data_IF_549630718635
#
_entry.id   IF_549630718635
#
_cell.length_a   1.000
_cell.length_b   1.000
_cell.length_c   1.000
_cell.angle_alpha   90.00
_cell.angle_beta   90.00
_cell.angle_gamma   90.00
#
_symmetry.space_group_name_H-M   'P 1'
#
loop_
_entity.id
_entity.type
_entity.pdbx_description
1 polymer ?
#
# COMPACT_ATOMS: atom_id res chain seq x y z
N UNK A 1 -25.01 -12.11 13.22
CA UNK A 1 -25.56 -11.83 11.96
C UNK A 1 -25.07 -10.18 12.59
N UNK A 2 -25.83 -9.47 13.21
CA UNK A 2 -25.18 -8.15 13.49
C UNK A 2 -23.75 -7.78 13.56
N UNK A 3 -22.97 -8.43 14.13
CA UNK A 3 -21.49 -8.20 14.22
C UNK A 3 -21.10 -8.45 13.11
N UNK A 4 -21.07 -9.57 12.41
CA UNK A 4 -20.51 -9.91 11.25
C UNK A 4 -20.40 -8.10 10.12
N UNK A 5 -22.04 -7.88 9.81
CA UNK A 5 -22.34 -6.78 8.83
C UNK A 5 -21.46 -5.46 9.05
N UNK A 6 -21.34 -5.41 11.12
CA UNK A 6 -20.23 -4.23 11.51
C UNK A 6 -19.17 -4.43 10.84
N UNK A 7 -18.08 -5.53 10.86
CA UNK A 7 -17.21 -5.67 10.87
C UNK A 7 -16.69 -5.33 9.24
N UNK A 8 -17.71 -5.42 8.28
CA UNK A 8 -17.33 -5.81 6.76
C UNK A 8 -17.77 -4.10 6.66
N UNK A 9 -18.63 -3.06 7.39
CA UNK A 9 -18.92 -2.08 6.73
C UNK A 9 -17.52 -1.04 7.32
N UNK A 10 -16.89 -1.71 8.33
CA UNK A 10 -15.76 -1.47 8.98
C UNK A 10 -14.54 -1.40 8.31
N UNK A 11 -14.38 -2.98 7.75
CA UNK A 11 -13.01 -3.20 6.74
C UNK A 11 -13.46 -2.50 5.49
N UNK A 12 -14.45 -1.96 4.93
CA UNK A 12 -15.03 -1.29 3.21
C UNK A 12 -14.54 0.08 3.47
N UNK A 13 -15.50 0.77 4.51
CA UNK A 13 -15.19 2.02 4.96
C UNK A 13 -13.52 2.43 5.00
N UNK A 14 -12.27 1.74 5.92
CA UNK A 14 -11.32 1.99 5.72
C UNK A 14 -10.81 2.41 4.13
N UNK A 15 -10.95 1.23 3.52
CA UNK A 15 -10.55 1.23 1.99
C UNK A 15 -10.98 2.13 0.82
N UNK A 16 -12.39 2.77 1.62
CA UNK A 16 -13.03 4.21 1.27
C UNK A 16 -12.19 5.56 1.35
N UNK A 17 -11.85 5.67 2.37
CA UNK A 17 -11.24 6.48 2.72
C UNK A 17 -9.98 6.96 1.90
N UNK A 18 -9.01 5.56 1.21
CA UNK A 18 -8.08 6.11 0.68
C UNK A 18 -8.55 5.96 -0.56
N UNK A 19 -9.41 5.26 -0.88
CA UNK A 19 -10.36 5.64 -2.25
C UNK A 19 -10.06 7.28 -2.63
N UNK A 20 -10.99 7.74 -1.80
CA UNK A 20 -11.40 9.44 -1.37
C UNK A 20 -9.77 10.19 -1.60
N UNK A 21 -9.60 10.01 -0.78
CA UNK A 21 -8.07 10.73 -1.00
C UNK A 21 -7.76 10.89 -2.44
N UNK A 22 -7.33 9.37 -2.59
CA UNK A 22 -7.16 9.24 -4.61
C UNK A 22 -8.05 9.61 -5.24
N UNK A 23 -9.32 9.32 -5.30
CA UNK A 23 -9.89 9.68 -6.42
C UNK A 23 -10.88 10.70 -6.36
N UNK A 24 -10.96 11.52 -5.20
CA UNK A 24 -11.79 12.80 -4.83
C UNK A 24 -10.94 14.58 -4.74
N UNK A 25 -9.99 13.61 -3.70
CA UNK A 25 -9.19 14.62 -3.15
C UNK A 25 -8.35 15.30 -3.69
N UNK A 26 -7.40 14.56 -4.59
CA UNK A 26 -6.04 14.86 -5.58
C UNK A 26 -6.88 15.34 -6.67
N UNK A 27 -7.96 14.92 -7.01
CA UNK A 27 -7.93 16.13 -8.65
C UNK A 27 -8.63 17.63 -8.15
N UNK A 28 -8.99 17.71 -6.89
CA UNK A 28 -8.94 18.85 -6.31
C UNK A 28 -7.74 19.79 -5.92
N UNK A 29 -6.86 19.33 -5.10
CA UNK A 29 -5.51 19.60 -4.79
C UNK A 29 -4.98 20.08 -6.39
N UNK A 30 -5.28 18.91 -7.69
CA UNK A 30 -4.59 19.13 -8.50
C UNK A 30 -5.14 20.48 -9.26
N UNK A 31 -6.27 20.71 -9.38
CA UNK A 31 -7.08 22.10 -9.83
C UNK A 31 -6.76 23.09 -9.05
N UNK A 32 -6.68 23.11 -7.43
CA UNK A 32 -6.04 24.55 -6.39
C UNK A 32 -4.63 24.68 -6.88
N UNK A 33 -3.48 23.83 -7.08
CA UNK A 33 -2.40 23.73 -7.96
C UNK A 33 -2.65 24.93 -9.57
N UNK A 34 -3.49 24.71 -10.30
CA UNK A 34 -2.98 24.80 -11.01
C UNK A 34 -3.64 26.00 -11.24
N UNK A 35 -4.38 26.43 -10.52
CA UNK A 35 -5.06 27.81 -10.32
C UNK A 35 -3.83 28.75 -9.59
N UNK A 36 -3.15 28.26 -9.03
CA UNK A 36 -2.23 29.30 -8.43
C UNK A 36 -1.48 29.66 -9.26
N UNK A 37 -1.20 31.01 -9.82
CA UNK A 37 -0.24 31.58 -10.45
C UNK A 37 0.94 32.26 -9.69
N UNK A 38 2.20 31.47 -10.36
CA UNK A 38 3.43 31.68 -9.12
C UNK A 38 3.72 32.91 -9.74
N UNK A 39 4.01 33.97 -8.69
CA UNK A 39 4.51 35.38 -8.75
C UNK A 39 5.80 35.33 -9.44
N UNK A 40 6.60 36.77 -9.63
CA UNK A 40 7.41 36.91 -10.24
C UNK A 40 9.25 36.92 -8.90
N UNK A 41 8.34 37.09 -8.12
CA UNK A 41 8.98 36.96 -6.70
C UNK A 41 9.32 35.39 -6.39
N UNK A 42 7.89 35.14 -6.83
CA UNK A 42 8.39 33.48 -6.52
C UNK A 42 8.61 32.50 -7.36
N UNK A 43 9.02 33.12 -8.24
CA UNK A 43 9.93 32.32 -9.54
C UNK A 43 11.32 32.69 -9.19
N UNK A 44 12.11 33.49 -8.34
CA UNK A 44 12.98 33.33 -8.52
C UNK A 44 13.85 31.94 -6.87
N UNK A 45 12.35 31.88 -6.52
CA UNK A 45 12.76 30.39 -5.25
C UNK A 45 12.95 29.52 -5.95
N UNK A 46 11.38 28.92 -6.95
CA UNK A 46 11.15 28.04 -7.70
C UNK A 46 11.56 27.51 -9.23
N UNK A 47 11.99 28.49 -9.37
CA UNK A 47 11.68 28.43 -10.83
C UNK A 47 11.35 28.87 -11.71
N UNK A 48 11.18 29.27 -13.26
CA UNK A 48 10.49 29.49 -14.15
C UNK A 48 9.27 28.71 -14.40
N UNK A 49 8.40 28.19 -13.56
CA UNK A 49 7.40 27.56 -13.99
C UNK A 49 5.91 28.78 -13.62
N UNK A 50 4.62 28.28 -14.54
CA UNK A 50 3.49 29.26 -14.55
C UNK A 50 2.65 29.27 -13.50
N UNK A 51 2.26 28.14 -12.85
CA UNK A 51 2.06 27.31 -11.84
C UNK A 51 2.13 26.62 -11.14
N UNK A 52 1.38 26.34 -9.86
CA UNK A 52 2.39 25.68 -8.62
C UNK A 52 2.15 23.59 -9.18
N UNK A 53 1.10 23.90 -9.95
CA UNK A 53 1.00 22.02 -10.17
C UNK A 53 2.19 21.60 -11.53
N UNK A 54 2.75 22.77 -11.76
CA UNK A 54 4.13 22.36 -12.58
C UNK A 54 5.17 22.29 -12.52
N UNK A 55 5.38 23.19 -11.11
CA UNK A 55 6.63 23.05 -10.13
C UNK A 55 5.97 21.27 -9.44
N UNK A 56 4.98 21.12 -8.68
CA UNK A 56 4.70 19.70 -8.05
C UNK A 56 5.25 18.85 -8.52
N UNK A 57 4.80 18.54 -10.51
CA UNK A 57 5.00 17.90 -11.27
C UNK A 57 5.96 17.40 -11.47
N UNK A 58 7.11 18.48 -11.43
CA UNK A 58 8.89 18.93 -12.01
C UNK A 58 9.67 18.21 -10.67
N UNK A 59 8.99 18.69 -9.17
CA UNK A 59 9.75 18.66 -8.45
C UNK A 59 9.19 16.89 -7.65
N UNK A 60 8.38 16.19 -8.10
CA UNK A 60 8.16 14.85 -7.83
C UNK A 60 6.92 14.87 -6.74
N UNK A 61 6.73 15.87 -6.27
CA UNK A 61 5.69 16.01 -5.25
C UNK A 61 4.82 15.20 -5.55
N UNK A 62 4.05 14.85 -6.78
CA UNK A 62 3.04 14.25 -6.96
C UNK A 62 3.30 12.69 -6.67
N UNK A 63 4.45 12.17 -7.17
CA UNK A 63 5.11 10.56 -6.78
C UNK A 63 4.85 10.25 -5.39
N UNK A 64 5.42 10.81 -4.62
CA UNK A 64 5.89 11.04 -2.80
C UNK A 64 4.10 11.35 -2.43
N UNK A 65 3.35 12.26 -3.00
CA UNK A 65 1.91 11.98 -2.57
C UNK A 65 1.30 10.82 -2.94
N UNK A 66 1.27 10.16 -3.84
CA UNK A 66 1.14 8.49 -4.35
C UNK A 66 1.66 7.55 -3.36
N UNK A 67 3.05 7.66 -3.12
CA UNK A 67 3.85 7.05 -2.12
C UNK A 67 2.74 7.21 -0.60
N UNK A 68 2.72 7.91 -0.37
CA UNK A 68 2.08 8.63 1.00
C UNK A 68 0.80 7.55 1.02
N UNK A 69 0.19 7.73 -0.46
CA UNK A 69 -1.75 7.12 -0.52
C UNK A 69 -1.09 5.52 -0.50
N UNK A 70 -0.33 5.14 -1.09
CA UNK A 70 0.52 3.51 -1.50
C UNK A 70 0.66 2.77 0.50
N UNK A 71 1.42 3.56 0.96
CA UNK A 71 1.89 3.13 2.44
C UNK A 71 0.27 2.98 3.22
N UNK A 72 -0.39 4.19 3.36
CA UNK A 72 -1.80 4.49 3.65
C UNK A 72 -2.63 3.07 3.00
N UNK A 73 -2.25 2.56 1.86
CA UNK A 73 -3.26 1.94 1.12
C UNK A 73 -2.94 0.31 2.46
N UNK A 74 -1.63 0.35 1.83
CA UNK A 74 -0.54 -1.25 2.73
C UNK A 74 -1.10 -1.08 4.48
N UNK A 75 -1.44 -0.12 5.02
CA UNK A 75 -1.83 -0.19 6.82
C UNK A 75 -3.40 -0.14 6.88
N UNK A 76 -3.92 -0.15 5.95
CA UNK A 76 -5.53 -0.28 5.83
C UNK A 76 -5.62 -2.05 5.41
N UNK A 77 -4.21 -2.54 4.79
CA UNK A 77 -4.39 -3.92 4.40
C UNK A 77 -3.85 -4.42 5.82
N UNK A 78 -3.16 -4.13 6.45
CA UNK A 78 -2.55 -5.05 7.78
C UNK A 78 -3.98 -4.54 9.02
N UNK A 79 -4.30 -3.67 9.23
CA UNK A 79 -5.32 -3.17 10.12
C UNK A 79 -6.97 -3.65 9.82
N UNK A 80 -6.90 -4.52 8.53
CA UNK A 80 -8.11 -4.68 8.36
C UNK A 80 -7.81 -6.49 8.60
N UNK A 81 -6.76 -7.08 8.21
CA UNK A 81 -6.79 -8.29 8.42
C UNK A 81 -6.30 -8.10 9.67
N UNK A 82 -5.93 -7.68 10.60
CA UNK A 82 -5.85 -7.49 12.05
C UNK A 82 -7.38 -7.68 12.72
N UNK A 83 -8.13 -6.57 12.49
CA UNK A 83 -9.07 -6.42 13.19
C UNK A 83 -10.34 -7.50 12.98
N UNK A 84 -10.11 -8.07 11.41
CA UNK A 84 -11.02 -9.42 11.26
C UNK A 84 -10.45 -10.33 11.99
N UNK A 85 -9.01 -11.09 12.16
CA UNK A 85 -8.66 -11.95 12.92
C UNK A 85 -8.85 -11.50 14.57
N UNK A 86 -9.21 -10.36 14.99
CA UNK A 86 -9.92 -10.38 16.48
C UNK A 86 -11.22 -10.12 16.40
N UNK A 87 -11.87 -9.96 15.76
CA UNK A 87 -13.49 -10.23 15.95
C UNK A 87 -13.33 -11.67 15.83
N UNK A 88 -12.98 -12.12 14.75
CA UNK A 88 -13.50 -13.66 14.71
C UNK A 88 -12.82 -14.76 16.07
N UNK A 89 -11.58 -14.12 16.52
CA UNK A 89 -11.24 -14.52 17.63
C UNK A 89 -12.10 -14.42 19.29
N UNK A 90 -12.70 -13.34 19.15
CA UNK A 90 -13.47 -12.55 20.15
C UNK A 90 -12.84 -11.82 21.19
N UNK A 91 -11.60 -11.16 20.37
CA UNK A 91 -11.21 -10.42 20.94
C UNK A 91 -11.36 -8.83 20.91
N UNK A 92 -11.65 -8.21 22.49
CA UNK A 92 -12.27 -6.94 22.71
C UNK A 92 -11.48 -5.56 22.04
N UNK A 93 -10.11 -5.89 22.14
CA UNK A 93 -9.11 -4.45 21.94
C UNK A 93 -7.83 -5.53 21.74
N UNK A 94 -6.85 -4.31 21.26
CA UNK A 94 -5.68 -4.68 21.14
C UNK A 94 -4.65 -5.53 22.19
N UNK A 95 -5.07 -4.92 23.26
CA UNK A 95 -5.00 -5.61 24.63
C UNK A 95 -4.98 -7.63 24.70
N UNK A 96 -6.20 -7.63 24.31
CA UNK A 96 -6.89 -9.02 24.15
C UNK A 96 -5.64 -9.87 23.28
N UNK A 97 -5.77 -8.64 21.88
CA UNK A 97 -5.00 -10.02 20.81
C UNK A 97 -3.30 -9.87 21.63
N UNK A 98 -2.96 -8.60 22.18
CA UNK A 98 -1.48 -9.20 22.48
C UNK A 98 -1.23 -10.44 23.32
N UNK A 99 -2.40 -10.52 24.29
CA UNK A 99 -2.42 -12.37 24.95
C UNK A 99 -2.66 -13.31 24.30
N UNK A 100 -2.78 -13.19 23.40
CA UNK A 100 -3.35 -14.21 22.00
C UNK A 100 -1.41 -14.75 22.04
N UNK A 101 -1.45 -16.00 22.53
CA UNK A 101 0.12 -17.30 22.47
C UNK A 101 -0.16 -17.08 20.21
N UNK A 102 -1.10 -17.09 20.20
CA UNK A 102 -0.51 -17.24 18.12
C UNK A 102 -0.61 -15.78 16.83
N UNK A 103 -0.47 -14.92 18.60
CA UNK A 103 -0.42 -13.63 17.90
C UNK A 103 1.15 -13.11 18.42
N UNK A 104 1.75 -12.46 16.93
CA UNK A 104 3.39 -12.06 17.24
C UNK A 104 2.86 -10.57 16.45
N UNK A 105 3.86 -9.66 17.11
CA UNK A 105 4.29 -8.15 16.34
C UNK A 105 5.01 -8.37 15.14
N UNK A 106 3.55 -7.61 13.78
CA UNK A 106 3.78 -7.55 12.39
C UNK A 106 3.42 -8.48 11.71
N UNK A 107 2.77 -10.02 12.38
CA UNK A 107 2.10 -10.61 11.79
C UNK A 107 1.24 -10.70 11.14
N UNK A 108 0.27 -9.53 10.63
CA UNK A 108 -0.73 -8.87 9.46
C UNK A 108 0.06 -8.11 8.56
N UNK A 109 1.49 -7.53 8.60
CA UNK A 109 2.34 -7.31 7.22
C UNK A 109 2.81 -8.43 6.47
N UNK A 110 3.34 -9.67 7.20
CA UNK A 110 3.67 -11.05 6.15
C UNK A 110 2.70 -11.69 5.63
N UNK A 111 2.20 -11.04 4.49
CA UNK A 111 1.37 -11.36 3.65
C UNK A 111 2.01 -11.93 2.54
N UNK A 112 3.22 -12.75 2.64
CA UNK A 112 3.60 -13.65 1.10
C UNK A 112 3.80 -14.68 1.58
N UNK A 113 3.60 -15.05 0.66
CA UNK A 113 3.51 -17.53 0.64
C UNK A 113 4.35 -18.05 1.16
N UNK A 114 5.82 -17.37 1.35
CA UNK A 114 6.82 -18.04 1.80
C UNK A 114 7.39 -17.88 3.40
N UNK A 115 6.39 -17.00 4.27
CA UNK A 115 6.33 -16.50 5.07
C UNK A 115 5.70 -17.75 6.44
N UNK A 116 6.13 -18.56 6.68
CA UNK A 116 5.58 -19.52 7.59
C UNK A 116 5.41 -18.74 8.91
N UNK A 117 5.39 -17.89 9.55
CA UNK A 117 5.17 -17.26 10.31
C UNK A 117 3.84 -15.86 10.24
N UNK A 118 3.39 -16.35 8.75
CA UNK A 118 2.58 -14.98 8.63
C UNK A 118 0.77 -14.96 8.47
N UNK A 119 0.21 -13.96 7.76
CA UNK A 119 -1.17 -13.93 8.38
C UNK A 119 -1.87 -15.26 7.55
N UNK A 120 -1.62 -15.77 6.23
CA UNK A 120 -1.70 -16.74 5.55
C UNK A 120 -2.00 -18.44 6.33
N UNK A 121 -0.81 -18.54 6.77
CA UNK A 121 -0.83 -20.01 7.97
C UNK A 121 -1.84 -19.29 8.86
N UNK A 122 -1.82 -18.15 9.53
CA UNK A 122 -2.71 -17.81 10.60
C UNK A 122 -3.94 -18.07 10.56
N UNK A 123 -4.37 -17.29 9.48
CA UNK A 123 -5.81 -17.66 9.00
C UNK A 123 -6.06 -18.98 8.74
N UNK A 124 -5.60 -19.92 8.29
CA UNK A 124 -5.58 -21.30 8.05
C UNK A 124 -6.13 -21.62 9.42
N UNK A 125 -4.88 -21.82 9.89
CA UNK A 125 -4.89 -22.43 11.16
C UNK A 125 -5.85 -22.03 12.61
N UNK A 126 -5.76 -21.09 12.79
CA UNK A 126 -6.99 -20.30 13.93
C UNK A 126 -8.47 -20.12 13.51
N UNK A 127 -8.32 -19.57 11.79
CA UNK A 127 -9.94 -19.63 11.57
C UNK A 127 -10.69 -20.20 10.78
N UNK A 128 -9.67 -21.38 10.22
CA UNK A 128 -10.41 -21.78 9.18
C UNK A 128 -10.57 -21.26 7.51
N UNK A 129 -9.63 -20.52 7.36
CA UNK A 129 -10.29 -19.10 5.82
C UNK A 129 -8.45 -18.97 5.45
N UNK A 130 -9.24 -20.21 3.91
CA UNK A 130 -7.70 -20.14 2.74
C UNK A 130 -7.70 -18.64 2.17
N UNK A 131 -6.83 -18.21 2.53
CA UNK A 131 -6.53 -16.60 1.85
C UNK A 131 -6.11 -16.77 0.39
N UNK A 132 -5.44 -18.34 -0.04
CA UNK A 132 -5.28 -18.59 -0.70
C UNK A 132 -6.00 -18.64 -2.25
N UNK A 133 -7.12 -19.38 -1.79
CA UNK A 133 -8.25 -19.05 -2.17
C UNK A 133 -8.74 -18.17 -3.13
N UNK A 134 -8.47 -16.77 -2.72
CA UNK A 134 -8.40 -15.31 -3.06
C UNK A 134 -7.78 -14.57 -4.33
N UNK A 135 -8.22 -14.42 -5.66
CA UNK A 135 -7.81 -14.55 -6.74
C UNK A 135 -6.76 -13.14 -6.60
N UNK A 136 -7.35 -12.01 -5.83
CA UNK A 136 -6.81 -10.90 -5.16
C UNK A 136 -5.68 -11.26 -4.30
N UNK A 137 -5.50 -12.11 -3.93
CA UNK A 137 -4.10 -11.96 -2.79
C UNK A 137 -3.09 -12.06 -3.61
N UNK A 138 -2.34 -12.04 -4.85
CA UNK A 138 -1.06 -11.70 -4.82
C UNK A 138 -1.22 -10.04 -4.92
N UNK A 139 -2.14 -9.63 -6.00
CA UNK A 139 -1.90 -7.68 -5.26
C UNK A 139 -2.07 -7.24 -4.16
N UNK A 140 -2.15 -7.82 -3.03
CA UNK A 140 -2.55 -7.57 -1.52
C UNK A 140 -0.43 -8.38 -1.01
N UNK A 141 0.10 -8.85 -2.04
CA UNK A 141 1.16 -9.66 -1.61
C UNK A 141 2.03 -8.29 -2.42
N UNK A 142 1.72 -7.81 -3.61
CA UNK A 142 1.98 -6.97 -4.49
C UNK A 142 2.47 -5.46 -3.62
N UNK A 143 1.20 -5.14 -3.00
CA UNK A 143 1.01 -3.67 -1.93
C UNK A 143 1.80 -3.55 -1.24
N UNK A 144 1.35 -4.84 -0.32
CA UNK A 144 2.30 -4.86 1.27
C UNK A 144 3.79 -4.74 0.53
N UNK A 145 4.48 -5.38 -0.22
CA UNK A 145 5.81 -5.76 -0.86
C UNK A 145 6.24 -3.77 -1.00
N UNK A 146 5.44 -3.09 -2.03
CA UNK A 146 5.74 -2.02 -2.05
C UNK A 146 5.80 -0.62 -0.97
N UNK A 147 4.76 -1.38 -0.32
CA UNK A 147 4.15 -0.12 1.05
C UNK A 147 5.65 -0.44 1.77
N UNK A 148 6.27 -1.80 2.12
CA UNK A 148 7.80 -1.67 2.39
C UNK A 148 8.83 -1.03 2.02
N UNK A 149 8.84 -1.18 0.92
CA UNK A 149 9.46 -0.63 0.10
C UNK A 149 9.98 1.33 0.51
N UNK A 150 8.41 1.54 0.03
CA UNK A 150 7.91 3.17 0.56
C UNK A 150 8.77 3.44 2.08
N UNK A 151 8.34 2.45 2.69
CA UNK A 151 7.86 2.95 4.33
C UNK A 151 9.36 2.71 5.00
N UNK A 152 10.37 1.98 4.57
CA UNK A 152 11.31 1.38 5.21
C UNK A 152 12.69 1.87 4.63
N UNK A 153 12.73 1.89 2.78
CA UNK A 153 13.67 2.66 2.17
C UNK A 153 13.27 3.76 1.41
N UNK A 154 12.04 4.71 1.42
CA UNK A 154 11.99 5.95 0.54
C UNK A 154 11.77 5.60 -0.70
N UNK A 155 11.49 4.53 -1.22
CA UNK A 155 11.29 4.04 -2.50
C UNK A 155 12.10 3.88 -3.30
N UNK A 156 13.34 3.59 -2.54
CA UNK A 156 14.70 3.30 -3.22
C UNK A 156 15.06 1.79 -3.48
N UNK A 157 15.11 1.73 -4.21
CA UNK A 157 16.33 0.02 -5.32
C UNK A 157 16.81 -0.60 -4.00
N UNK A 158 16.76 -1.81 -3.72
CA UNK A 158 17.73 -2.63 -3.01
C UNK A 158 17.53 -4.13 -3.64
N UNK A 159 18.33 -5.09 -3.27
CA UNK A 159 18.48 -6.46 -3.96
C UNK A 159 17.39 -7.35 -3.27
N UNK A 160 17.40 -7.10 -2.00
CA UNK A 160 16.44 -7.88 -1.52
C UNK A 160 14.94 -7.17 -1.94
N UNK A 161 14.72 -6.18 -2.50
CA UNK A 161 13.27 -6.33 -2.94
C UNK A 161 13.10 -6.69 -4.30
N UNK A 162 14.30 -6.40 -5.32
CA UNK A 162 14.19 -7.66 -6.72
C UNK A 162 13.94 -8.92 -6.40
N UNK A 163 14.52 -9.60 -5.50
CA UNK A 163 14.58 -10.74 -5.51
C UNK A 163 13.00 -11.48 -4.83
N UNK A 164 12.43 -10.62 -4.00
CA UNK A 164 10.97 -10.91 -3.11
C UNK A 164 10.28 -10.38 -4.77
N UNK A 165 9.97 -9.18 -5.46
CA UNK A 165 9.62 -8.90 -6.49
C UNK A 165 9.37 -9.92 -7.61
N UNK A 166 10.36 -10.28 -8.02
CA UNK A 166 10.56 -11.77 -8.98
C UNK A 166 9.78 -12.89 -8.72
N UNK A 167 9.71 -13.16 -7.35
CA UNK A 167 9.63 -14.05 -6.50
C UNK A 167 7.66 -14.08 -6.34
N UNK A 168 7.09 -12.89 -6.51
CA UNK A 168 5.97 -12.86 -5.95
C UNK A 168 4.78 -12.62 -7.46
N UNK A 169 5.64 -12.12 -8.48
CA UNK A 169 4.92 -12.36 -9.87
C UNK A 169 5.65 -12.02 -11.19
N UNK A 170 6.99 -13.07 -10.96
CA UNK A 170 7.83 -13.16 -11.94
C UNK A 170 9.09 -11.73 -12.39
N UNK A 171 8.62 -10.97 -11.98
CA UNK A 171 9.26 -9.69 -12.69
C UNK A 171 10.90 -9.31 -12.35
N UNK A 172 11.36 -10.07 -13.04
CA UNK A 172 13.32 -9.49 -13.51
C UNK A 172 12.84 -7.73 -13.71
N UNK A 173 13.45 -7.30 -12.48
CA UNK A 173 14.18 -5.42 -12.50
C UNK A 173 14.91 -5.90 -13.32
N UNK A 174 15.85 -6.18 -12.98
CA UNK A 174 17.56 -6.15 -13.70
C UNK A 174 17.64 -6.47 -15.06
N UNK A 175 16.05 -7.33 -15.89
CA UNK A 175 15.63 -6.68 -17.50
C UNK A 175 15.42 -5.45 -17.83
N UNK A 176 15.24 -4.18 -16.95
CA UNK A 176 14.90 -3.16 -17.17
C UNK A 176 16.04 -2.18 -17.54
N UNK A 177 16.31 -1.52 -19.05
CA UNK A 177 17.41 -1.24 -19.07
C UNK A 177 17.53 0.27 -18.57
N UNK A 178 16.76 0.67 -17.77
CA UNK A 178 16.94 1.99 -16.52
C UNK A 178 17.30 1.56 -15.46
N UNK A 179 17.03 -0.07 -14.92
CA UNK A 179 17.23 -0.31 -13.51
C UNK A 179 19.04 -1.08 -13.70
N UNK A 180 18.81 -1.67 -14.79
CA UNK A 180 20.54 -2.46 -14.73
C UNK A 180 21.49 -1.51 -15.26
N UNK A 181 20.98 -0.42 -15.88
CA UNK A 181 22.00 0.78 -15.93
C UNK A 181 22.90 1.59 -14.66
N UNK A 182 21.99 1.44 -13.83
CA UNK A 182 21.94 2.20 -12.67
C UNK A 182 22.53 0.92 -11.48
N UNK A 183 23.35 0.17 -11.56
CA UNK A 183 23.32 -0.91 -10.80
C UNK A 183 25.05 -0.90 -10.68
N UNK A 184 25.38 -1.19 -9.31
CA UNK A 184 24.74 -0.77 -8.25
C UNK A 184 24.10 0.03 -7.59
N UNK A 185 22.92 -0.04 -7.33
CA UNK A 185 21.42 1.07 -7.16
C UNK A 185 22.16 1.85 -6.29
N UNK A 186 22.53 3.19 -7.33
CA UNK A 186 22.40 4.53 -6.73
C UNK A 186 21.45 5.93 -6.50
N UNK A 187 20.81 5.13 -5.55
CA UNK A 187 19.97 6.05 -4.92
C UNK A 187 18.61 6.10 -5.83
N UNK A 188 18.32 4.80 -6.32
CA UNK A 188 17.21 4.79 -7.89
C UNK A 188 15.86 5.05 -6.98
N UNK A 189 14.60 6.04 -7.24
CA UNK A 189 13.62 5.74 -6.71
C UNK A 189 12.84 4.82 -7.78
N UNK A 190 12.04 3.91 -7.05
CA UNK A 190 11.16 2.75 -7.60
C UNK A 190 9.48 3.48 -7.60
N UNK A 191 9.65 4.41 -8.53
CA UNK A 191 8.01 4.63 -8.78
C UNK A 191 7.11 4.42 -9.54
N UNK A 192 7.54 3.29 -10.21
CA UNK A 192 6.51 2.52 -11.78
C UNK A 192 5.88 1.85 -11.03
N UNK A 193 5.52 1.19 -9.70
CA UNK A 193 4.66 0.77 -9.11
C UNK A 193 3.17 1.87 -8.30
N UNK A 194 3.50 2.93 -8.71
CA UNK A 194 2.90 3.76 -8.09
C UNK A 194 1.26 4.00 -9.23
N UNK A 195 2.07 3.59 -10.54
CA UNK A 195 0.90 3.69 -11.38
C UNK A 195 -0.18 2.71 -12.01
N UNK A 196 0.10 1.65 -10.98
CA UNK A 196 -0.90 0.65 -10.95
C UNK A 196 -2.08 1.04 -9.15
N UNK A 197 -1.76 1.85 -8.66
CA UNK A 197 -2.69 2.30 -7.02
C UNK A 197 -3.86 2.38 -7.76
N UNK A 198 -4.14 3.12 -8.63
CA UNK A 198 -6.20 3.13 -9.01
C UNK A 198 -6.17 1.28 -8.58
N UNK A 199 -5.50 0.41 -9.55
CA UNK A 199 -5.73 -0.59 -9.76
C UNK A 199 -5.95 -1.44 -8.26
N UNK A 200 -4.79 -1.12 -7.64
CA UNK A 200 -4.47 -1.33 -6.46
C UNK A 200 -5.79 -1.33 -5.34
N UNK A 201 -6.20 0.22 -5.19
CA UNK A 201 -7.10 -0.38 -4.49
C UNK A 201 -8.73 -0.68 -4.65
N UNK A 202 -8.80 -0.91 -5.94
CA UNK A 202 -10.02 -0.94 -6.27
C UNK A 202 -9.65 -3.36 -6.07
N UNK A 203 -9.13 -3.88 -6.58
CA UNK A 203 -8.70 -5.06 -5.93
C UNK A 203 -8.52 -5.17 -4.27
N UNK A 204 -7.96 -4.39 -3.65
CA UNK A 204 -8.12 -4.60 -2.37
C UNK A 204 -9.81 -4.08 -1.61
N UNK A 205 -10.45 -3.32 -2.30
CA UNK A 205 -11.76 -3.55 -2.37
C UNK A 205 -12.34 -4.51 -1.92
N UNK A 206 -12.41 -5.24 -3.60
CA UNK A 206 -12.80 -6.52 -4.00
C UNK A 206 -11.60 -8.13 -2.95
N UNK A 207 -11.02 -7.70 -2.65
CA UNK A 207 -10.21 -8.54 -1.88
C UNK A 207 -11.28 -8.67 -0.03
N UNK A 208 -11.04 -7.54 0.33
CA UNK A 208 -11.66 -7.66 1.73
C UNK A 208 -13.72 -7.70 1.42
N UNK A 209 -14.32 -7.75 0.40
CA UNK A 209 -15.44 -8.29 0.10
C UNK A 209 -16.20 -9.57 0.47
N UNK A 210 -14.90 -10.41 0.66
CA UNK A 210 -14.99 -11.88 0.90
C UNK A 210 -15.29 -12.18 2.57
N UNK A 211 -14.72 -11.53 3.08
CA UNK A 211 -14.78 -11.17 4.62
C UNK A 211 -16.21 -11.32 5.66
N UNK A 212 -16.91 -12.27 4.85
CA UNK A 212 -18.72 -11.99 5.83
C UNK A 212 -19.01 -12.72 6.82
#
# INVERSE_FOLDING_TARGET
MKSNILMQEYLQKQINLVAETHFLLRPQLIQALKNQIITDEGKKFIGNFNNYYEYWEKSFSDRFFDMGTFIRLGSVIENNLKHYYMNKKGHNNLTDLNNDPNYSLNIFQRVQSWQTNGVIPLYQNELGVDLTANINLTNIQEIMMHRHLYAHNSGILNDDYIEKLKRINGTDLLSDPNVIATYPYQDHYWFQPLEKLNSFIEETRRFFRQFT
#
